data_IF_147641936236
#
_entry.id   IF_147641936236
#
_cell.length_a   1.000
_cell.length_b   1.000
_cell.length_c   1.000
_cell.angle_alpha   90.00
_cell.angle_beta   90.00
_cell.angle_gamma   90.00
#
_symmetry.space_group_name_H-M   'P 1'
#
loop_
_entity.id
_entity.type
_entity.pdbx_description
1 polymer ?
#
# COMPACT_ATOMS: atom_id res chain seq x y z
N UNK A 1 -24.77 -30.09 -8.74
CA UNK A 1 -24.54 -29.40 -7.92
C UNK A 1 -23.99 -28.05 -8.76
N UNK A 2 -24.41 -27.20 -7.56
CA UNK A 2 -23.76 -25.86 -7.80
C UNK A 2 -22.13 -26.01 -8.16
N UNK A 3 -22.47 -25.14 -9.34
CA UNK A 3 -20.90 -25.26 -10.24
C UNK A 3 -19.85 -24.38 -8.98
N UNK A 4 -18.84 -24.45 -8.69
CA UNK A 4 -18.21 -23.18 -8.00
C UNK A 4 -17.25 -22.53 -8.74
N UNK A 5 -17.02 -21.74 -8.81
CA UNK A 5 -16.44 -20.92 -9.62
C UNK A 5 -14.83 -20.41 -8.45
N UNK A 6 -13.75 -20.90 -9.63
CA UNK A 6 -12.53 -20.37 -9.13
C UNK A 6 -12.36 -18.89 -8.04
N UNK A 7 -13.12 -18.10 -8.63
CA UNK A 7 -13.29 -16.64 -7.45
C UNK A 7 -14.06 -17.13 -6.27
N UNK A 8 -15.55 -17.69 -6.36
CA UNK A 8 -15.89 -17.85 -5.25
C UNK A 8 -15.03 -19.09 -4.22
N UNK A 9 -14.86 -20.43 -4.72
CA UNK A 9 -13.48 -20.75 -4.03
C UNK A 9 -12.16 -19.77 -3.74
N UNK A 10 -11.70 -19.44 -4.34
CA UNK A 10 -10.86 -18.21 -3.52
C UNK A 10 -11.35 -16.99 -2.51
N UNK A 11 -12.59 -16.83 -2.83
CA UNK A 11 -13.26 -15.54 -1.79
C UNK A 11 -13.13 -16.44 -0.46
N UNK A 12 -14.24 -17.53 -0.58
CA UNK A 12 -14.26 -18.36 0.94
C UNK A 12 -13.11 -18.93 1.64
N UNK A 13 -12.00 -19.03 1.07
CA UNK A 13 -10.87 -19.82 1.56
C UNK A 13 -11.27 -21.41 1.66
N UNK A 14 -11.73 -21.60 0.56
CA UNK A 14 -12.05 -23.23 -0.20
C UNK A 14 -10.57 -23.48 -0.43
N UNK A 15 -9.34 -23.66 0.30
CA UNK A 15 -8.49 -24.56 -0.39
C UNK A 15 -8.69 -25.54 -1.78
N UNK A 16 -9.12 -26.57 -0.60
CA UNK A 16 -9.33 -27.80 -1.52
C UNK A 16 -10.33 -28.17 -2.26
N UNK A 17 -11.44 -27.39 -2.21
CA UNK A 17 -12.07 -27.00 -4.13
C UNK A 17 -11.29 -25.91 -4.42
N UNK A 18 -10.05 -25.20 -4.62
CA UNK A 18 -9.54 -24.44 -5.32
C UNK A 18 -8.48 -25.13 -5.48
N UNK A 19 -8.06 -26.33 -5.04
CA UNK A 19 -7.05 -27.14 -5.81
C UNK A 19 -7.33 -27.76 -6.77
N UNK A 20 -8.64 -28.40 -6.73
CA UNK A 20 -9.42 -29.35 -7.69
C UNK A 20 -9.48 -28.66 -8.91
N UNK A 21 -10.13 -26.89 -9.04
CA UNK A 21 -10.14 -26.72 -9.88
C UNK A 21 -9.11 -26.42 -10.46
N UNK A 22 -7.86 -25.58 -9.84
CA UNK A 22 -6.66 -25.79 -10.63
C UNK A 22 -6.05 -26.61 -11.34
N UNK A 23 -5.94 -27.42 -10.90
CA UNK A 23 -5.47 -29.28 -11.60
C UNK A 23 -6.59 -29.84 -12.73
N UNK A 24 -7.46 -29.31 -12.55
CA UNK A 24 -8.49 -29.49 -14.06
C UNK A 24 -8.31 -28.19 -14.99
N UNK A 25 -8.29 -27.10 -14.34
CA UNK A 25 -8.44 -26.04 -15.26
C UNK A 25 -7.28 -25.00 -15.20
N UNK A 26 -6.01 -25.43 -15.01
CA UNK A 26 -4.88 -24.50 -14.64
C UNK A 26 -4.93 -22.91 -15.10
N UNK A 27 -5.35 -22.97 -16.53
CA UNK A 27 -5.35 -21.48 -16.80
C UNK A 27 -6.12 -20.87 -15.68
N UNK A 28 -7.22 -21.51 -15.22
CA UNK A 28 -7.85 -20.04 -14.26
C UNK A 28 -7.49 -19.77 -13.23
N UNK A 29 -6.33 -19.79 -13.02
CA UNK A 29 -5.48 -19.15 -12.01
C UNK A 29 -5.33 -17.67 -12.08
N UNK A 30 -5.37 -16.78 -13.44
CA UNK A 30 -5.37 -15.50 -13.49
C UNK A 30 -6.86 -15.30 -14.02
N UNK A 31 -7.35 -16.23 -14.58
CA UNK A 31 -8.66 -15.97 -14.91
C UNK A 31 -9.70 -14.36 -14.71
N UNK A 32 -9.92 -13.59 -15.38
CA UNK A 32 -10.70 -12.13 -14.76
C UNK A 32 -11.92 -13.02 -14.60
N UNK A 33 -12.62 -12.45 -13.74
CA UNK A 33 -14.44 -12.40 -13.27
C UNK A 33 -14.87 -11.01 -14.18
N UNK A 34 -15.97 -11.35 -14.20
CA UNK A 34 -16.98 -10.19 -14.56
C UNK A 34 -16.55 -8.75 -13.96
N UNK A 35 -15.52 -8.50 -12.68
CA UNK A 35 -15.26 -7.16 -12.73
C UNK A 35 -13.39 -7.00 -12.54
N UNK A 36 -13.29 -8.04 -13.55
CA UNK A 36 -11.77 -7.96 -13.94
C UNK A 36 -10.97 -8.08 -12.93
N UNK A 37 -11.56 -9.24 -11.71
CA UNK A 37 -10.84 -9.60 -10.52
C UNK A 37 -9.84 -10.79 -11.22
N UNK A 38 -8.97 -11.12 -11.19
CA UNK A 38 -8.48 -12.72 -10.57
C UNK A 38 -8.99 -13.38 -9.42
N UNK A 39 -8.79 -14.42 -9.31
CA UNK A 39 -9.06 -15.30 -8.05
C UNK A 39 -8.41 -15.00 -6.65
N UNK A 40 -6.38 -14.32 -6.68
CA UNK A 40 -6.40 -13.90 -5.72
C UNK A 40 -6.32 -12.78 -5.32
N UNK A 41 -7.35 -11.70 -5.67
CA UNK A 41 -8.02 -10.80 -5.39
C UNK A 41 -8.32 -10.93 -4.34
N UNK A 42 -9.58 -12.20 -4.53
CA UNK A 42 -10.84 -12.61 -3.91
C UNK A 42 -9.85 -12.88 -2.39
N UNK A 43 -8.82 -13.95 -2.72
CA UNK A 43 -7.98 -14.16 -1.29
C UNK A 43 -7.78 -13.55 -0.57
N UNK A 44 -7.06 -12.22 -1.05
CA UNK A 44 -6.22 -11.10 -0.57
C UNK A 44 -7.08 -10.66 0.29
N UNK A 45 -7.52 -9.93 -0.45
CA UNK A 45 -8.97 -8.77 0.40
C UNK A 45 -9.70 -9.60 1.45
N UNK A 46 -9.69 -10.91 1.29
CA UNK A 46 -10.45 -11.35 2.44
C UNK A 46 -9.34 -12.32 3.35
N UNK A 47 -8.39 -12.06 3.71
CA UNK A 47 -7.14 -12.60 4.54
C UNK A 47 -6.85 -14.39 4.01
N UNK A 48 -7.11 -14.87 3.51
CA UNK A 48 -7.18 -16.22 3.14
C UNK A 48 -5.69 -16.80 2.60
N UNK A 49 -4.52 -16.46 3.88
CA UNK A 49 -3.13 -17.04 3.37
C UNK A 49 -2.90 -18.16 2.36
N UNK A 50 -3.38 -19.09 3.00
CA UNK A 50 -3.13 -20.43 2.49
C UNK A 50 -3.85 -20.35 0.85
N UNK A 51 -4.92 -19.85 0.76
CA UNK A 51 -5.34 -19.68 -0.74
C UNK A 51 -4.38 -18.35 -1.27
N UNK A 52 -4.05 -17.34 -0.68
CA UNK A 52 -3.15 -17.01 -1.94
C UNK A 52 -1.81 -17.24 -1.70
N UNK A 53 -1.09 -18.15 -1.03
CA UNK A 53 0.01 -18.88 -1.12
C UNK A 53 -0.18 -20.11 -2.10
N UNK A 54 -0.88 -21.06 -1.78
CA UNK A 54 -1.48 -21.93 -3.37
C UNK A 54 -1.33 -20.95 -4.38
N UNK A 55 -2.09 -20.01 -4.96
CA UNK A 55 -2.28 -19.62 -6.09
C UNK A 55 -0.93 -18.43 -6.56
N UNK A 56 -0.19 -17.96 -5.67
CA UNK A 56 1.28 -17.94 -6.06
C UNK A 56 2.14 -19.06 -6.31
N UNK A 57 1.98 -20.13 -6.08
CA UNK A 57 2.91 -21.33 -6.30
C UNK A 57 2.75 -22.03 -7.55
N UNK A 58 1.34 -21.57 -8.00
CA UNK A 58 0.45 -22.17 -9.46
C UNK A 58 0.76 -20.94 -10.54
N UNK A 59 1.37 -19.68 -10.23
CA UNK A 59 1.55 -18.88 -10.97
C UNK A 59 0.93 -17.63 -10.61
N UNK A 60 0.09 -16.97 -10.45
CA UNK A 60 -0.91 -16.08 -9.99
C UNK A 60 0.51 -14.77 -10.48
N UNK A 61 -0.16 -14.06 -11.64
CA UNK A 61 -0.10 -12.73 -11.42
C UNK A 61 -0.15 -11.86 -10.81
N UNK A 62 0.90 -11.44 -10.31
CA UNK A 62 1.04 -10.01 -9.07
C UNK A 62 1.25 -8.86 -9.60
N UNK A 63 1.16 -9.02 -11.27
CA UNK A 63 1.22 -7.56 -11.62
C UNK A 63 -0.22 -7.33 -11.92
N UNK A 64 -0.62 -8.11 -12.33
CA UNK A 64 -2.08 -8.37 -13.53
C UNK A 64 -3.06 -6.73 -12.34
N UNK A 65 -3.88 -6.54 -13.28
CA UNK A 65 -4.68 -4.86 -12.73
C UNK A 65 -3.82 -3.71 -12.20
N UNK A 66 -2.77 -3.62 -13.20
CA UNK A 66 -1.93 -3.31 -11.80
C UNK A 66 -1.51 -3.32 -10.43
N UNK A 67 -1.37 -4.53 -9.80
CA UNK A 67 -0.87 -4.89 -9.32
C UNK A 67 -1.66 -4.48 -7.54
N UNK A 68 -2.91 -4.35 -7.71
CA UNK A 68 -3.95 -3.71 -6.86
C UNK A 68 -4.56 -4.93 -5.46
N UNK A 69 -3.85 -6.28 -6.26
CA UNK A 69 -3.96 -7.50 -4.63
C UNK A 69 -3.19 -7.51 -3.72
N UNK A 70 -2.20 -6.57 -3.53
CA UNK A 70 -1.57 -6.28 -2.29
C UNK A 70 -1.93 -4.67 -2.37
N UNK A 71 -2.30 -3.84 -2.83
CA UNK A 71 -2.97 -2.84 -2.40
C UNK A 71 -4.34 -2.94 -1.48
N UNK A 72 -5.43 -3.79 -2.20
CA UNK A 72 -6.44 -4.05 -1.55
C UNK A 72 -6.37 -5.09 -0.08
N UNK A 73 -5.13 -5.58 -0.17
CA UNK A 73 -4.84 -6.78 0.80
C UNK A 73 -4.36 -5.45 2.04
N UNK A 74 -3.49 -4.57 1.65
CA UNK A 74 -3.03 -3.73 2.99
C UNK A 74 -4.36 -3.07 2.71
N UNK A 75 -4.76 -2.18 2.53
CA UNK A 75 -6.34 -1.68 3.06
C UNK A 75 -7.25 -2.63 4.36
N UNK A 76 -7.22 -3.99 3.94
CA UNK A 76 -8.05 -4.79 4.81
C UNK A 76 -7.16 -4.88 6.59
N UNK A 77 -8.25 -4.87 7.54
CA UNK A 77 -7.63 -4.21 8.89
C UNK A 77 -6.68 -5.76 8.99
N UNK A 78 -5.78 -5.82 9.95
CA UNK A 78 -4.43 -7.42 10.22
C UNK A 78 -4.69 -8.22 9.34
N UNK A 79 -4.67 -7.53 7.94
CA UNK A 79 -3.92 -8.69 6.84
C UNK A 79 -2.66 -8.65 6.68
N UNK A 80 -1.98 -8.21 7.48
CA UNK A 80 -0.03 -8.21 7.86
C UNK A 80 0.65 -9.73 6.88
N UNK A 81 0.25 -10.39 7.03
CA UNK A 81 0.43 -12.32 6.50
C UNK A 81 0.07 -11.72 5.36
N UNK A 82 -1.09 -11.52 4.59
CA UNK A 82 -1.06 -11.70 3.23
C UNK A 82 -0.12 -10.73 2.25
N UNK A 83 -0.12 -9.58 3.04
CA UNK A 83 0.47 -8.49 2.56
C UNK A 83 2.56 -8.40 2.39
N UNK A 84 2.42 -9.62 3.73
CA UNK A 84 4.10 -9.75 3.84
C UNK A 84 4.16 -11.16 2.39
N UNK A 85 3.18 -11.97 2.60
CA UNK A 85 3.77 -12.79 1.03
C UNK A 85 3.73 -12.36 -0.21
N UNK A 86 2.58 -11.60 -0.51
CA UNK A 86 3.01 -10.99 -1.52
C UNK A 86 4.11 -10.29 -1.63
N UNK A 87 4.27 -9.53 -1.07
CA UNK A 87 5.45 -8.48 -1.16
C UNK A 87 6.38 -9.86 -1.10
N UNK A 88 6.48 -11.08 -0.56
CA UNK A 88 7.52 -12.06 -1.06
C UNK A 88 7.74 -12.61 -1.76
N UNK A 89 6.58 -12.58 -2.70
CA UNK A 89 6.98 -13.40 -3.96
C UNK A 89 6.57 -12.33 -5.28
N UNK A 90 6.99 -11.26 -4.88
CA UNK A 90 6.94 -9.94 -6.00
C UNK A 90 5.69 -9.54 -6.30
N UNK A 91 4.60 -9.29 -5.44
CA UNK A 91 3.10 -8.81 -5.63
C UNK A 91 3.89 -7.20 -5.76
N UNK A 92 3.98 -6.51 -6.94
CA UNK A 92 3.73 -5.38 -7.10
C UNK A 92 2.75 -4.41 -6.70
N UNK A 93 3.22 -3.11 -6.17
CA UNK A 93 2.10 -2.07 -6.11
C UNK A 93 2.15 -2.18 -7.14
N UNK A 94 1.53 -2.01 -8.51
CA UNK A 94 2.20 -1.09 -9.86
C UNK A 94 1.98 0.29 -9.74
N UNK A 95 2.02 0.82 -8.35
CA UNK A 95 2.12 2.11 -8.46
C UNK A 95 3.79 2.06 -8.03
N UNK A 96 4.59 1.31 -7.57
CA UNK A 96 5.90 1.43 -7.53
C UNK A 96 6.68 1.94 -8.70
N UNK A 97 6.32 0.93 -9.75
CA UNK A 97 7.32 0.73 -10.84
C UNK A 97 8.74 1.44 -10.81
N UNK A 98 9.73 0.39 -9.77
CA UNK A 98 10.85 0.88 -9.28
C UNK A 98 12.43 0.94 -11.05
N UNK A 99 12.42 2.16 -10.76
CA UNK A 99 13.74 2.53 -11.48
C UNK A 99 14.59 1.38 -12.02
N UNK A 100 14.90 0.47 -10.66
CA UNK A 100 16.06 0.00 -11.12
C UNK A 100 15.74 -1.44 -9.81
N UNK A 101 16.62 -2.46 -9.51
CA UNK A 101 16.54 -3.59 -8.79
C UNK A 101 16.66 -3.27 -7.09
N UNK A 102 17.38 -2.39 -6.78
CA UNK A 102 18.23 -1.35 -5.44
C UNK A 102 16.91 -0.57 -4.80
N UNK A 103 15.96 0.25 -5.66
CA UNK A 103 15.06 0.94 -5.68
C UNK A 103 13.79 0.06 -5.71
N UNK A 104 13.60 -1.46 -5.90
CA UNK A 104 12.42 -2.72 -5.66
C UNK A 104 12.25 -2.94 -4.14
N UNK A 105 13.92 -3.28 -3.97
CA UNK A 105 14.61 -3.73 -2.49
C UNK A 105 13.95 -2.54 -1.46
N UNK A 106 14.39 -1.35 -1.64
CA UNK A 106 14.17 -0.24 -0.99
C UNK A 106 12.61 -0.33 -0.38
N UNK A 107 11.83 -0.02 -1.48
CA UNK A 107 10.86 0.46 -1.21
C UNK A 107 9.86 -1.21 -0.37
N UNK A 108 10.42 -2.08 -1.10
CA UNK A 108 9.52 -2.82 0.23
C UNK A 108 10.61 -3.04 0.89
N UNK A 109 11.59 -2.81 2.01
CA UNK A 109 11.65 -2.51 2.86
C UNK A 109 11.18 -1.69 3.47
N UNK A 110 10.45 -0.56 2.82
CA UNK A 110 9.37 0.59 3.55
C UNK A 110 8.19 -0.06 3.80
N UNK A 111 7.77 -0.85 2.73
CA UNK A 111 6.46 -1.52 3.42
C UNK A 111 6.07 -2.33 4.04
N UNK A 112 7.37 -3.11 4.33
CA UNK A 112 7.42 -4.39 5.88
C UNK A 112 7.71 -3.57 6.78
N UNK A 113 8.32 -2.05 7.03
CA UNK A 113 8.73 -1.55 8.12
C UNK A 113 9.40 -2.04 8.83
N UNK A 114 10.32 -2.44 7.54
CA UNK A 114 12.05 -3.34 8.03
C UNK A 114 12.69 -1.68 7.84
N UNK A 115 12.67 -0.98 9.22
CA UNK A 115 13.84 -0.15 9.49
C UNK A 115 15.03 -0.38 9.58
N UNK A 116 15.69 -1.57 10.03
CA UNK A 116 17.07 -1.78 10.09
C UNK A 116 17.28 -1.88 8.77
N UNK A 117 16.61 -2.64 7.30
CA UNK A 117 16.79 -2.34 6.09
C UNK A 117 16.80 -1.32 5.34
N UNK A 118 15.60 -0.22 5.74
CA UNK A 118 15.63 0.82 5.22
C UNK A 118 17.07 1.48 5.82
N UNK A 119 17.30 1.74 6.77
CA UNK A 119 18.54 1.97 7.24
C UNK A 119 20.04 2.07 6.69
N UNK A 120 19.98 0.62 6.60
CA UNK A 120 20.99 0.19 5.82
C UNK A 120 21.91 0.60 4.31
N UNK A 121 20.00 0.36 3.73
CA UNK A 121 20.08 0.51 2.12
C UNK A 121 20.44 2.31 1.91
N UNK A 122 19.44 3.19 2.99
CA UNK A 122 19.92 4.44 2.76
C UNK A 122 21.42 5.16 2.68
N UNK A 123 22.28 4.16 4.22
CA UNK A 123 23.61 4.47 4.21
C UNK A 123 24.30 4.03 2.94
N UNK A 124 23.88 2.80 2.23
CA UNK A 124 24.72 2.20 1.14
C UNK A 124 24.20 3.51 0.09
N UNK A 125 23.21 4.23 -0.02
CA UNK A 125 22.42 4.42 -1.21
C UNK A 125 21.44 5.37 -1.19
N UNK A 126 22.52 6.65 -0.51
CA UNK A 126 21.28 7.55 0.05
C UNK A 126 20.42 8.18 -0.80
N UNK A 127 20.56 8.71 -2.58
CA UNK A 127 19.67 8.90 -3.77
C UNK A 127 18.09 7.79 -3.38
N UNK A 128 18.26 6.99 -2.94
CA UNK A 128 16.86 6.44 -2.70
C UNK A 128 15.67 7.03 -1.58
N UNK A 129 16.07 7.94 -0.79
CA UNK A 129 15.41 8.67 -0.41
C UNK A 129 14.30 9.29 -0.94
N UNK A 130 14.88 9.94 -2.43
CA UNK A 130 14.50 10.84 -2.75
C UNK A 130 13.54 10.25 -4.19
N UNK A 131 13.57 9.11 -4.63
CA UNK A 131 13.37 8.05 -5.68
C UNK A 131 11.82 8.14 -6.07
N UNK A 132 11.67 8.65 -6.92
CA UNK A 132 10.58 8.50 -7.48
C UNK A 132 9.53 7.32 -8.25
N UNK A 133 8.84 6.84 -7.36
CA UNK A 133 7.80 5.75 -7.91
C UNK A 133 7.42 5.77 -8.86
N UNK A 134 6.52 5.11 -9.62
CA UNK A 134 4.89 5.40 -10.46
C UNK A 134 4.15 6.41 -9.93
N UNK A 135 3.85 7.48 -10.69
CA UNK A 135 2.44 8.28 -9.97
C UNK A 135 3.64 9.45 -9.20
N UNK A 136 4.53 9.44 -9.20
CA UNK A 136 5.46 10.38 -8.63
C UNK A 136 5.78 10.10 -7.45
N UNK A 137 5.32 9.32 -6.48
CA UNK A 137 5.06 8.62 -5.38
C UNK A 137 6.88 8.92 -4.48
N UNK A 138 6.73 8.75 -3.53
CA UNK A 138 8.22 8.40 -2.94
C UNK A 138 8.03 7.50 -1.45
N UNK A 139 9.48 7.21 -1.32
CA UNK A 139 9.25 5.68 0.04
C UNK A 139 8.59 6.70 1.26
N UNK A 140 8.44 7.96 1.48
CA UNK A 140 7.69 9.22 2.50
C UNK A 140 6.35 8.83 2.51
N UNK A 141 5.84 9.12 1.05
CA UNK A 141 4.57 9.28 0.67
C UNK A 141 4.14 7.39 1.01
N UNK A 142 4.73 6.22 0.92
CA UNK A 142 3.76 5.25 1.05
C UNK A 142 4.36 4.94 2.71
N UNK A 143 5.48 5.18 3.43
CA UNK A 143 5.29 5.10 4.51
C UNK A 143 4.06 6.25 5.68
N UNK A 144 3.73 7.36 5.22
CA UNK A 144 2.99 8.23 5.56
C UNK A 144 1.28 7.51 5.49
N UNK A 145 1.28 6.91 4.21
CA UNK A 145 -0.27 6.24 4.15
C UNK A 145 -0.32 5.21 4.65
N UNK A 146 0.50 4.54 5.09
CA UNK A 146 1.07 3.24 6.18
C UNK A 146 0.59 3.46 7.63
N UNK A 147 1.25 4.83 7.68
CA UNK A 147 1.18 5.29 8.93
C UNK A 147 2.63 5.19 9.93
N UNK A 148 3.58 4.43 8.89
CA UNK A 148 4.61 3.45 9.87
C UNK A 148 5.51 4.92 10.43
N UNK A 149 5.16 5.52 11.65
CA UNK A 149 6.20 6.60 11.90
C UNK A 149 7.44 6.49 11.90
N UNK A 150 8.10 5.51 12.70
CA UNK A 150 9.46 4.98 12.79
C UNK A 150 10.11 5.08 11.38
N UNK A 151 9.54 4.53 10.43
CA UNK A 151 9.77 4.52 8.61
C UNK A 151 9.90 5.95 8.70
N UNK A 152 9.18 6.63 8.78
CA UNK A 152 8.74 8.07 8.53
C UNK A 152 10.08 8.68 9.19
N UNK A 153 10.40 8.65 10.47
CA UNK A 153 11.38 9.37 11.01
C UNK A 153 12.27 9.22 10.07
N UNK A 154 12.83 7.97 10.34
CA UNK A 154 13.94 7.21 9.18
C UNK A 154 14.42 8.16 7.86
N UNK A 155 12.96 8.18 7.51
CA UNK A 155 13.11 9.00 5.96
C UNK A 155 13.56 10.15 5.89
N UNK A 156 12.76 10.88 7.01
CA UNK A 156 12.86 12.84 6.89
C UNK A 156 14.00 12.82 7.94
N UNK A 157 14.43 11.61 8.65
CA UNK A 157 16.14 12.46 9.21
C UNK A 157 16.82 11.76 8.18
N UNK A 158 16.43 11.07 7.27
CA UNK A 158 17.64 10.57 5.64
C UNK A 158 17.85 12.09 4.96
N UNK A 159 16.73 13.11 4.62
CA UNK A 159 16.75 14.47 3.99
C UNK A 159 15.16 14.52 2.93
N UNK A 160 14.17 12.97 3.04
CA UNK A 160 12.89 12.90 2.38
C UNK A 160 12.59 14.49 2.51
N UNK A 161 11.70 15.05 0.99
CA UNK A 161 11.39 16.02 0.84
C UNK A 161 9.61 15.94 1.74
N UNK A 162 9.60 16.25 2.66
CA UNK A 162 8.35 16.54 3.15
C UNK A 162 7.22 16.86 2.56
N UNK A 163 7.39 17.74 1.56
CA UNK A 163 6.55 18.89 1.08
C UNK A 163 6.03 18.05 -0.68
N UNK A 164 7.01 17.05 -1.14
CA UNK A 164 7.06 16.73 -2.23
C UNK A 164 5.52 16.15 -2.88
N UNK A 165 5.29 16.86 -3.89
CA UNK A 165 3.93 16.72 -4.39
C UNK A 165 3.92 15.55 -5.52
N UNK A 166 3.21 14.22 -5.35
CA UNK A 166 2.91 13.34 -6.00
C UNK A 166 2.74 13.78 -7.60
N UNK A 167 2.44 12.85 -8.43
CA UNK A 167 1.95 13.27 -9.92
C UNK A 167 0.13 13.33 -9.69
N UNK A 168 -0.24 13.20 -8.99
CA UNK A 168 -1.83 12.97 -8.27
C UNK A 168 -2.33 14.29 -7.56
N UNK A 169 -0.98 15.25 -6.87
CA UNK A 169 -1.53 16.34 -6.38
C UNK A 169 -1.58 15.96 -4.67
N UNK A 170 -0.58 14.87 -4.16
CA UNK A 170 -0.77 14.34 -2.82
C UNK A 170 0.37 14.46 -2.17
N UNK A 171 0.89 14.32 -1.30
CA UNK A 171 1.94 15.10 -0.41
C UNK A 171 1.71 14.34 0.99
N UNK A 172 3.45 14.27 1.35
CA UNK A 172 3.26 13.66 3.11
C UNK A 172 2.49 13.73 3.76
N UNK A 173 2.07 14.76 4.12
CA UNK A 173 0.95 15.41 5.39
C UNK A 173 -0.65 15.07 4.68
N UNK A 174 -0.81 15.22 3.46
CA UNK A 174 -2.13 14.42 2.83
C UNK A 174 -2.23 13.09 3.25
N UNK A 175 -1.33 12.12 2.90
CA UNK A 175 -1.41 10.82 2.96
C UNK A 175 -1.45 10.58 4.70
N UNK A 176 -0.97 11.24 5.14
CA UNK A 176 -1.04 10.65 6.79
C UNK A 176 -2.35 11.07 7.40
N UNK A 177 -2.60 12.38 7.40
CA UNK A 177 -4.23 12.77 7.50
C UNK A 177 -5.37 12.38 7.15
N UNK A 178 -5.01 11.97 5.95
CA UNK A 178 -6.22 11.47 5.27
C UNK A 178 -6.69 10.01 5.50
N UNK A 179 -5.67 9.56 6.12
CA UNK A 179 -5.36 8.10 6.45
C UNK A 179 -5.75 7.77 7.77
N UNK A 180 -5.91 9.11 8.74
CA UNK A 180 -5.95 9.07 9.94
C UNK A 180 -4.86 8.94 11.04
N UNK A 181 -3.48 8.81 10.57
CA UNK A 181 -2.58 8.84 11.27
C UNK A 181 -2.05 9.99 11.95
N UNK A 182 -2.35 9.57 13.45
CA UNK A 182 -2.29 11.30 14.38
C UNK A 182 -0.95 11.45 14.20
N UNK A 183 -0.32 10.14 14.93
CA UNK A 183 1.27 10.26 15.14
C UNK A 183 1.65 10.69 14.46
N UNK A 184 1.92 10.52 12.96
CA UNK A 184 2.68 10.54 11.49
C UNK A 184 2.35 11.97 11.17
N UNK A 185 1.01 12.21 11.51
CA UNK A 185 0.59 13.70 11.04
C UNK A 185 1.42 14.60 11.83
N UNK A 186 1.58 14.44 13.16
CA UNK A 186 1.74 15.81 14.10
C UNK A 186 3.63 15.57 13.58
N UNK A 187 3.62 14.58 13.42
CA UNK A 187 5.82 14.40 13.25
C UNK A 187 5.91 15.38 11.83
N UNK A 188 4.96 15.17 10.90
CA UNK A 188 5.24 15.91 9.68
C UNK A 188 5.16 17.60 9.91
N UNK A 189 3.74 17.93 10.63
CA UNK A 189 3.83 19.44 10.68
C UNK A 189 5.30 20.17 12.04
N UNK A 190 5.66 19.30 12.65
CA UNK A 190 6.82 19.57 13.63
C UNK A 190 8.42 19.49 12.53
N UNK A 191 8.01 18.78 11.42
CA UNK A 191 9.17 19.29 10.24
C UNK A 191 9.10 19.28 9.37
N UNK A 192 8.28 20.57 9.47
CA UNK A 192 7.97 21.66 8.21
C UNK A 192 7.15 21.31 7.03
N UNK A 193 6.28 20.48 7.54
CA UNK A 193 5.28 20.26 6.30
C UNK A 193 4.15 21.28 6.25
N UNK A 194 3.92 21.68 4.66
CA UNK A 194 3.39 22.80 4.46
C UNK A 194 1.46 22.79 4.47
N UNK A 195 0.82 23.09 5.60
CA UNK A 195 -0.50 23.01 6.36
C UNK A 195 -1.37 23.62 4.60
N UNK A 196 -0.32 24.73 3.81
CA UNK A 196 -0.91 25.53 2.71
C UNK A 196 -1.11 25.02 1.27
N UNK A 197 -0.68 23.74 1.55
CA UNK A 197 -0.25 22.97 0.25
C UNK A 197 -1.93 22.62 -0.09
N UNK A 198 -1.91 22.73 -1.16
CA UNK A 198 -3.27 21.55 -2.54
C UNK A 198 -3.24 20.78 -2.91
N UNK A 199 -4.51 20.32 -2.97
CA UNK A 199 -4.63 19.37 -3.24
C UNK A 199 -4.84 18.83 -5.06
N UNK A 200 -5.33 18.09 -5.39
CA UNK A 200 -5.63 18.47 -7.32
C UNK A 200 -6.86 18.98 -7.42
N UNK A 201 -7.76 19.04 -6.46
CA UNK A 201 -9.17 19.88 -6.60
C UNK A 201 -9.37 21.19 -5.85
N UNK A 202 -7.83 21.54 -5.42
CA UNK A 202 -7.67 23.21 -4.87
C UNK A 202 -7.98 22.98 -3.41
N UNK A 203 -7.77 22.17 -2.83
CA UNK A 203 -8.28 22.52 -1.33
C UNK A 203 -6.91 21.93 -0.22
N UNK A 204 -6.86 22.94 0.61
CA UNK A 204 -5.77 22.02 1.73
C UNK A 204 -6.75 21.09 2.52
N UNK A 205 -5.28 20.07 3.16
CA UNK A 205 -5.40 18.96 3.99
C UNK A 205 -6.89 19.47 5.38
N UNK A 206 -6.56 20.87 5.75
CA UNK A 206 -7.46 20.83 6.50
C UNK A 206 -8.84 21.14 6.08
N UNK A 207 -9.22 22.00 4.86
CA UNK A 207 -10.47 22.54 4.47
C UNK A 207 -10.90 21.01 3.68
N UNK A 208 -9.87 19.66 3.37
CA UNK A 208 -10.60 18.44 3.19
C UNK A 208 -10.92 17.70 3.93
N UNK A 209 -10.33 17.89 5.66
CA UNK A 209 -10.57 16.97 6.59
C UNK A 209 -12.16 17.31 7.02
N UNK A 210 -11.90 18.58 6.64
CA UNK A 210 -13.45 19.08 7.67
C UNK A 210 -14.63 18.51 6.98
N UNK A 211 -14.57 18.35 5.60
CA UNK A 211 -15.72 17.22 4.94
C UNK A 211 -16.16 16.01 4.93
N UNK A 212 -14.74 15.10 6.15
CA UNK A 212 -14.88 14.39 6.19
C UNK A 212 -14.86 13.55 7.83
N UNK A 213 -14.19 14.65 8.52
CA UNK A 213 -13.96 14.54 10.17
C UNK A 213 -15.28 13.81 10.61
N UNK A 214 -16.34 14.29 10.42
CA UNK A 214 -17.56 14.45 11.41
C UNK A 214 -18.10 12.36 11.35
N UNK A 215 -17.27 12.18 10.26
CA UNK A 215 -17.82 10.49 9.54
C UNK A 215 -16.82 9.13 10.23
N UNK A 216 -15.84 10.03 10.75
CA UNK A 216 -14.17 9.33 11.00
C UNK A 216 -13.26 9.66 12.20
N UNK A 217 -13.70 9.00 13.17
CA UNK A 217 -12.83 9.63 14.05
C UNK A 217 -11.44 9.80 14.32
N UNK A 218 -10.32 9.21 13.06
CA UNK A 218 -9.25 9.12 13.23
C UNK A 218 -8.56 10.73 12.21
N UNK A 219 -9.68 11.06 11.67
CA UNK A 219 -10.21 12.28 10.45
C UNK A 219 -9.90 13.29 11.44
N UNK A 220 -10.76 13.07 12.56
CA UNK A 220 -10.96 13.88 13.13
C UNK A 220 -10.52 14.20 14.46
N UNK A 221 -9.24 13.26 14.56
CA UNK A 221 -7.95 13.52 15.63
C UNK A 221 -6.99 14.49 15.03
N UNK A 222 -6.54 14.20 13.82
CA UNK A 222 -5.91 14.53 12.30
C UNK A 222 -6.10 16.24 12.21
N UNK A 223 -7.59 16.37 12.24
CA UNK A 223 -8.12 17.75 12.37
C UNK A 223 -7.55 18.78 13.60
N UNK A 224 -7.92 18.12 14.57
CA UNK A 224 -7.36 18.71 15.90
C UNK A 224 -6.13 18.59 16.02
N UNK A 225 -5.03 17.83 15.43
CA UNK A 225 -3.87 18.17 15.51
C UNK A 225 -3.47 19.18 14.43
N UNK A 226 -3.89 19.44 13.18
CA UNK A 226 -3.33 20.66 12.82
C UNK A 226 -4.45 21.67 12.66
N UNK A 227 -5.25 21.85 13.84
CA UNK A 227 -5.56 23.09 14.29
C UNK A 227 -4.94 23.61 15.53
N UNK A 228 -4.48 22.95 16.05
CA UNK A 228 -3.72 23.10 17.25
C UNK A 228 -2.40 24.21 16.98
#
# INVERSE_FOLDING_TARGET
MTFISIHDAAANGDLDTLKKIVEQYPHLVNQDDRYAWCPIFHAGLRRHYDVVKYLIDCGADLAAHDGYAIHYAGEVPDNKEVVSLLITYGGLDAHAKPSSEIARQFIYAVFLANVSRVNAMLRDTPKLVQERYARGDTALHHATRNGDLEIVEQLVGSGADVNLISDHGHFPLYCAAGHGHVETTQYLVEHGADLHARLGDGKTVVEWLKQYADQDRRLKSCLDVLES
#
